data_IF_128430075079
#
_entry.id   IF_128430075079
#
_cell.length_a   1.000
_cell.length_b   1.000
_cell.length_c   1.000
_cell.angle_alpha   90.00
_cell.angle_beta   90.00
_cell.angle_gamma   90.00
#
_symmetry.space_group_name_H-M   'P 1'
#
loop_
_entity.id
_entity.type
_entity.pdbx_description
1 polymer ?
#
# COMPACT_ATOMS: atom_id res chain seq x y z
N UNK A 1 -16.05 49.80 -30.55
CA UNK A 1 -16.95 48.99 -31.53
C UNK A 1 -15.86 47.97 -31.50
N UNK A 2 -15.87 46.91 -30.63
CA UNK A 2 -16.38 45.90 -30.86
C UNK A 2 -15.80 44.79 -32.09
N UNK A 3 -15.28 43.49 -31.53
CA UNK A 3 -15.51 42.95 -30.64
C UNK A 3 -14.65 41.78 -30.14
N UNK A 4 -14.50 41.27 -28.89
CA UNK A 4 -13.08 40.04 -28.23
C UNK A 4 -14.21 38.82 -28.94
N UNK A 5 -13.78 37.65 -29.87
CA UNK A 5 -13.92 36.86 -30.07
C UNK A 5 -12.81 35.16 -28.86
N UNK A 6 -14.44 35.82 -28.21
CA UNK A 6 -14.71 34.60 -26.63
C UNK A 6 -14.29 33.21 -27.52
N UNK A 7 -13.04 32.38 -27.16
CA UNK A 7 -13.07 30.43 -27.58
C UNK A 7 -13.65 30.02 -26.41
N UNK A 8 -14.21 29.47 -26.36
CA UNK A 8 -14.83 28.72 -24.88
C UNK A 8 -13.93 27.77 -24.97
N UNK A 9 -13.18 27.38 -23.51
CA UNK A 9 -12.13 26.09 -23.44
C UNK A 9 -12.85 24.80 -23.50
N UNK A 10 -12.66 23.89 -23.47
CA UNK A 10 -13.21 22.15 -23.39
C UNK A 10 -14.01 22.51 -22.00
N UNK A 11 -15.13 21.65 -22.12
CA UNK A 11 -15.70 21.72 -20.84
C UNK A 11 -14.67 20.55 -19.84
N UNK A 12 -14.03 21.17 -18.86
CA UNK A 12 -13.85 20.05 -17.51
C UNK A 12 -15.15 19.53 -17.12
N UNK A 13 -15.82 17.95 -17.66
CA UNK A 13 -16.73 17.80 -17.00
C UNK A 13 -15.92 17.25 -15.28
N UNK A 14 -16.09 18.32 -14.62
CA UNK A 14 -16.15 18.58 -12.97
C UNK A 14 -17.45 17.74 -12.43
N UNK A 15 -17.02 16.29 -12.28
CA UNK A 15 -18.27 15.90 -11.36
C UNK A 15 -18.12 16.54 -10.26
N UNK A 16 -18.93 17.01 -9.35
CA UNK A 16 -18.93 18.00 -8.08
C UNK A 16 -18.10 17.26 -7.06
N UNK A 17 -17.30 17.92 -6.58
CA UNK A 17 -16.25 17.78 -6.00
C UNK A 17 -16.77 16.77 -4.54
N UNK A 18 -16.44 15.15 -4.49
CA UNK A 18 -17.15 14.29 -3.20
C UNK A 18 -15.99 14.96 -2.63
N UNK A 19 -16.22 15.71 -1.30
CA UNK A 19 -15.67 16.33 -0.31
C UNK A 19 -15.09 14.87 0.43
N UNK A 20 -13.47 14.28 0.35
CA UNK A 20 -13.31 12.89 0.99
C UNK A 20 -14.02 12.68 1.93
N UNK A 21 -15.23 11.61 2.19
CA UNK A 21 -15.69 11.77 3.58
C UNK A 21 -14.82 11.50 4.47
N UNK A 22 -14.50 12.43 5.38
CA UNK A 22 -13.82 12.34 6.54
C UNK A 22 -14.49 11.40 7.69
N UNK A 23 -13.63 10.34 7.33
CA UNK A 23 -13.60 9.23 8.67
C UNK A 23 -13.71 9.91 10.08
N UNK A 24 -14.34 9.71 10.91
CA UNK A 24 -14.62 9.77 12.55
C UNK A 24 -13.74 9.52 12.95
N UNK A 25 -13.00 10.57 13.74
CA UNK A 25 -11.27 10.11 14.28
C UNK A 25 -11.32 8.68 15.20
N UNK A 26 -12.41 8.04 15.71
CA UNK A 26 -11.79 6.61 15.96
C UNK A 26 -12.24 6.01 15.04
N UNK A 27 -12.65 5.98 13.68
CA UNK A 27 -12.31 5.03 12.36
C UNK A 27 -11.30 5.66 11.78
N UNK A 28 -10.92 6.55 11.71
CA UNK A 28 -9.30 6.91 10.99
C UNK A 28 -8.70 6.72 11.62
N UNK A 29 -8.28 6.47 12.82
CA UNK A 29 -7.19 5.70 13.24
C UNK A 29 -6.94 4.12 12.90
N UNK A 30 -8.06 3.73 12.77
CA UNK A 30 -8.02 1.98 12.28
C UNK A 30 -7.90 2.12 10.49
N UNK A 31 -7.46 2.89 10.05
CA UNK A 31 -6.74 3.04 8.66
C UNK A 31 -6.25 4.04 8.69
N UNK A 32 -5.10 3.45 9.29
CA UNK A 32 -3.69 3.79 9.19
C UNK A 32 -2.52 3.68 7.84
N UNK A 33 -2.54 4.92 7.17
CA UNK A 33 -1.92 4.67 5.90
C UNK A 33 -0.41 4.92 5.60
N UNK A 34 0.19 4.69 4.34
CA UNK A 34 1.46 5.70 4.21
C UNK A 34 1.25 7.25 4.15
N UNK A 35 -0.08 7.29 3.62
CA UNK A 35 -0.49 9.09 3.36
C UNK A 35 -1.24 9.81 4.59
N UNK A 36 -1.42 8.97 5.94
CA UNK A 36 -1.82 9.58 7.22
C UNK A 36 -0.68 9.52 8.18
N UNK A 37 -0.13 8.11 8.52
CA UNK A 37 1.30 8.06 9.16
C UNK A 37 2.58 8.70 8.95
N UNK A 38 3.09 9.58 10.19
CA UNK A 38 4.35 9.45 10.04
C UNK A 38 5.28 8.90 9.18
N UNK A 39 6.63 9.40 8.70
CA UNK A 39 7.03 8.34 7.57
C UNK A 39 8.06 7.28 8.24
N UNK A 40 8.02 5.99 8.24
CA UNK A 40 9.28 4.83 8.75
C UNK A 40 10.18 5.94 9.26
N UNK A 41 11.05 5.53 10.06
CA UNK A 41 12.46 6.06 10.38
C UNK A 41 13.31 5.33 9.85
N UNK A 42 14.31 5.15 9.87
CA UNK A 42 15.56 4.66 9.15
C UNK A 42 15.61 3.50 9.74
N UNK A 43 15.54 3.20 10.81
CA UNK A 43 15.61 1.82 11.37
C UNK A 43 14.82 0.94 11.58
N UNK A 44 13.32 1.61 11.12
CA UNK A 44 12.09 0.58 11.01
C UNK A 44 12.15 0.09 9.24
N UNK A 45 12.80 0.68 8.74
CA UNK A 45 12.75 0.64 7.23
C UNK A 45 13.99 -0.34 7.57
N UNK A 46 15.24 -0.31 7.90
CA UNK A 46 16.15 -1.22 8.19
C UNK A 46 15.54 -2.79 8.65
N UNK A 47 14.82 -2.62 9.67
CA UNK A 47 14.03 -3.64 10.39
C UNK A 47 13.12 -5.23 9.21
N UNK A 48 12.23 -3.76 8.41
CA UNK A 48 11.47 -4.40 7.75
C UNK A 48 12.57 -5.27 6.19
N UNK A 49 13.48 -4.39 6.00
CA UNK A 49 14.39 -4.93 4.89
C UNK A 49 14.58 -6.13 5.46
N UNK A 50 15.03 -6.55 6.20
CA UNK A 50 15.86 -7.29 7.07
C UNK A 50 14.86 -8.83 7.17
N UNK A 51 13.75 -8.46 7.47
CA UNK A 51 12.76 -8.94 7.73
C UNK A 51 12.51 -9.78 6.07
N UNK A 52 12.06 -8.79 5.27
CA UNK A 52 12.00 -9.14 3.49
C UNK A 52 12.88 -10.00 3.26
N UNK A 53 14.31 -9.97 3.32
CA UNK A 53 14.90 -11.05 3.10
C UNK A 53 15.15 -12.55 3.79
N UNK A 54 15.09 -12.44 5.45
CA UNK A 54 14.68 -13.62 5.40
C UNK A 54 13.63 -14.80 4.80
N UNK A 55 12.28 -14.22 5.32
CA UNK A 55 11.26 -14.60 4.12
C UNK A 55 11.27 -15.17 3.11
N UNK A 56 12.17 -14.37 2.32
CA UNK A 56 12.35 -14.52 0.34
C UNK A 56 13.76 -15.57 0.79
N UNK A 57 14.49 -15.81 1.77
CA UNK A 57 15.57 -16.68 2.14
C UNK A 57 14.84 -18.21 2.53
N UNK A 58 13.91 -18.27 2.93
CA UNK A 58 13.09 -19.34 3.27
C UNK A 58 12.12 -19.93 2.13
N UNK A 59 11.63 -18.70 0.98
CA UNK A 59 10.30 -19.03 0.49
C UNK A 59 11.38 -19.95 -0.92
N UNK A 60 12.65 -19.52 -0.91
CA UNK A 60 13.55 -19.75 -1.65
C UNK A 60 14.03 -21.16 -1.97
N UNK A 61 13.98 -21.63 -0.20
CA UNK A 61 13.88 -23.01 0.06
C UNK A 61 13.03 -23.71 0.55
N UNK A 62 11.95 -23.26 0.34
CA UNK A 62 10.48 -24.03 0.14
C UNK A 62 10.43 -24.38 -1.28
N UNK A 63 10.79 -23.22 -2.48
CA UNK A 63 10.33 -23.81 -4.07
C UNK A 63 11.06 -25.28 -4.44
N UNK A 64 12.24 -25.22 -3.85
CA UNK A 64 13.11 -26.25 -4.30
C UNK A 64 12.39 -27.83 -3.72
N UNK A 65 11.32 -27.81 -3.04
CA UNK A 65 10.18 -28.77 -2.74
C UNK A 65 9.54 -29.86 -3.56
N UNK A 66 9.26 -30.47 -3.50
CA UNK A 66 8.32 -31.39 -4.70
C UNK A 66 7.03 -30.73 -4.66
N UNK A 67 6.33 -30.88 -5.52
CA UNK A 67 5.22 -29.97 -5.65
C UNK A 67 3.99 -30.79 -4.72
N UNK A 68 3.06 -30.30 -3.74
CA UNK A 68 2.44 -30.21 -3.12
C UNK A 68 1.49 -29.55 -2.26
N UNK A 69 -0.15 -29.59 -1.94
CA UNK A 69 -0.60 -28.58 -1.16
C UNK A 69 0.12 -27.56 -0.12
N UNK A 70 1.18 -28.43 0.32
CA UNK A 70 1.48 -27.64 1.75
C UNK A 70 3.16 -26.81 1.59
N UNK A 71 3.85 -27.38 0.21
CA UNK A 71 4.09 -26.37 -0.49
C UNK A 71 3.77 -24.99 -0.86
N UNK A 72 2.30 -25.07 -1.56
CA UNK A 72 1.69 -23.97 -1.89
C UNK A 72 1.44 -23.23 -1.07
N UNK A 73 0.64 -23.76 0.17
CA UNK A 73 0.22 -23.01 1.47
C UNK A 73 1.19 -22.71 1.82
N UNK A 74 2.27 -22.93 2.16
CA UNK A 74 3.25 -22.16 2.93
C UNK A 74 3.97 -21.23 1.98
N UNK A 75 3.97 -21.31 0.42
CA UNK A 75 4.59 -20.10 -0.05
C UNK A 75 3.55 -18.87 0.28
N UNK A 76 2.12 -19.38 0.01
CA UNK A 76 1.31 -18.33 0.27
C UNK A 76 1.07 -17.67 1.57
N UNK A 77 1.34 -18.37 2.70
CA UNK A 77 1.87 -18.19 4.41
C UNK A 77 3.22 -16.61 4.44
N UNK A 78 4.04 -17.07 3.28
CA UNK A 78 5.36 -16.50 3.50
C UNK A 78 5.16 -15.25 2.73
N UNK A 79 4.30 -14.98 1.36
CA UNK A 79 3.77 -13.45 0.95
C UNK A 79 2.59 -12.57 1.61
N UNK A 80 1.89 -13.31 2.53
CA UNK A 80 1.00 -12.82 3.41
C UNK A 80 1.70 -11.81 4.06
N UNK A 81 2.60 -13.29 4.83
CA UNK A 81 3.86 -12.50 6.07
C UNK A 81 4.74 -11.22 5.94
N UNK A 82 5.27 -11.20 4.49
CA UNK A 82 5.68 -10.06 3.72
C UNK A 82 5.18 -9.20 3.71
N UNK A 83 3.75 -9.17 3.57
CA UNK A 83 2.68 -8.15 3.44
C UNK A 83 2.70 -7.64 4.24
N UNK A 84 2.13 -7.62 5.51
CA UNK A 84 1.67 -7.39 6.98
C UNK A 84 3.34 -6.96 7.27
N UNK A 85 4.38 -7.67 7.35
CA UNK A 85 5.44 -6.68 7.77
C UNK A 85 5.95 -5.96 7.59
N UNK A 86 5.36 -5.67 6.14
CA UNK A 86 5.37 -3.94 5.22
C UNK A 86 4.95 -3.36 5.78
N UNK A 87 3.31 -3.68 6.28
CA UNK A 87 2.15 -2.64 6.62
C UNK A 87 2.48 -2.52 8.24
N UNK A 88 2.77 -3.15 8.85
CA UNK A 88 3.11 -2.54 10.45
C UNK A 88 4.22 -1.57 10.55
N UNK A 89 5.44 -1.56 9.35
CA UNK A 89 5.81 -0.34 9.75
C UNK A 89 5.25 0.92 9.49
N UNK A 90 4.26 0.90 8.89
CA UNK A 90 2.96 2.55 9.45
C UNK A 90 2.12 1.99 10.70
N UNK A 91 2.60 3.49 11.81
CA UNK A 91 1.56 3.34 12.45
C UNK A 91 0.78 4.96 13.02
#
# INVERSE_FOLDING_TARGET
>A
MSDKTNTPAPASDEKPGETPATLPPELASRFVTAATSAAPSHDQVAIVRQNAGAITAAAEQISQLPDSRYKSLSLTALEEALMWANKAVFQ
#
